data_IF_057294317299
#
_entry.id   IF_057294317299
#
_cell.length_a   1.000
_cell.length_b   1.000
_cell.length_c   1.000
_cell.angle_alpha   90.00
_cell.angle_beta   90.00
_cell.angle_gamma   90.00
#
_symmetry.space_group_name_H-M   'P 1'
#
loop_
_entity.id
_entity.type
_entity.pdbx_description
1 polymer ?
#
# COMPACT_ATOMS: atom_id res chain seq x y z
N UNK A 1 -10.65 36.15 7.61
CA UNK A 1 -10.66 35.68 6.16
C UNK A 1 -9.86 34.56 6.77
N UNK A 2 -10.87 33.43 6.19
CA UNK A 2 -10.66 32.20 6.31
C UNK A 2 -9.77 31.90 4.75
N UNK A 3 -8.64 31.59 4.80
CA UNK A 3 -8.22 30.86 3.75
C UNK A 3 -8.58 29.14 3.25
N UNK A 4 -9.64 29.06 2.74
CA UNK A 4 -10.04 27.62 2.18
C UNK A 4 -8.91 27.26 2.03
N UNK A 5 -8.65 26.05 2.54
CA UNK A 5 -7.61 24.67 1.76
C UNK A 5 -8.01 24.76 0.52
N UNK A 6 -6.76 24.52 -0.41
CA UNK A 6 -7.05 23.97 -1.48
C UNK A 6 -6.66 22.56 -1.74
N UNK A 7 -7.45 21.69 -1.55
CA UNK A 7 -7.31 20.11 -1.40
C UNK A 7 -8.00 19.43 -2.88
N UNK A 8 -7.33 20.55 -3.96
CA UNK A 8 -7.39 19.87 -5.64
C UNK A 8 -6.43 19.75 -6.30
N UNK A 9 -5.21 19.75 -6.25
CA UNK A 9 -4.00 20.38 -6.57
C UNK A 9 -3.20 18.79 -7.21
N UNK A 10 -2.48 19.25 -7.90
CA UNK A 10 -1.67 18.25 -8.85
C UNK A 10 -0.46 18.09 -8.03
N UNK A 11 0.38 16.40 -7.93
CA UNK A 11 0.83 15.89 -6.34
C UNK A 11 2.34 16.72 -7.01
N UNK A 12 3.41 17.44 -6.49
CA UNK A 12 4.50 17.67 -6.77
C UNK A 12 5.41 16.38 -6.37
N UNK A 13 7.02 16.70 -7.35
CA UNK A 13 7.84 15.41 -7.38
C UNK A 13 7.85 15.09 -5.61
N UNK A 14 8.17 15.93 -4.95
CA UNK A 14 8.90 15.84 -3.47
C UNK A 14 7.63 15.46 -2.58
N UNK A 15 6.33 15.68 -2.89
CA UNK A 15 5.35 14.80 -2.08
C UNK A 15 5.34 13.55 -2.70
N UNK A 16 5.32 13.26 -3.89
CA UNK A 16 5.20 11.96 -4.62
C UNK A 16 5.98 11.36 -3.99
N UNK A 17 7.57 11.24 -4.01
CA UNK A 17 8.50 10.30 -3.41
C UNK A 17 7.71 10.26 -1.91
N UNK A 18 7.04 11.02 -0.83
CA UNK A 18 7.16 10.89 0.39
C UNK A 18 6.00 9.12 0.12
N UNK A 19 5.12 9.95 -0.89
CA UNK A 19 3.92 8.82 -1.09
C UNK A 19 4.24 7.48 -1.36
N UNK A 20 5.11 7.82 -2.18
CA UNK A 20 5.39 6.00 -2.46
C UNK A 20 6.39 5.51 -1.52
N UNK A 21 7.17 6.82 -0.63
CA UNK A 21 7.99 5.85 0.63
C UNK A 21 6.68 5.25 1.71
N UNK A 22 5.81 6.08 1.66
CA UNK A 22 4.71 5.50 2.89
C UNK A 22 4.02 4.39 2.07
N UNK A 23 3.75 4.34 1.00
CA UNK A 23 2.71 2.74 0.00
C UNK A 23 4.05 2.13 0.45
N UNK A 24 5.42 1.97 -0.08
CA UNK A 24 6.25 0.84 0.11
C UNK A 24 6.52 0.59 1.74
N UNK A 25 6.32 1.29 2.38
CA UNK A 25 6.02 1.48 4.42
C UNK A 25 5.18 0.59 4.59
N UNK A 26 3.98 1.03 3.95
CA UNK A 26 2.89 0.44 4.43
C UNK A 26 2.45 -1.20 3.93
N UNK A 27 3.22 -1.51 2.56
CA UNK A 27 2.91 -3.21 2.27
C UNK A 27 4.35 -3.92 3.04
N UNK A 28 4.79 -3.03 2.94
CA UNK A 28 6.10 -4.25 4.09
C UNK A 28 5.62 -4.47 5.30
N UNK A 29 4.69 -3.29 6.18
CA UNK A 29 4.23 -3.91 7.54
C UNK A 29 3.29 -4.66 7.22
N UNK A 30 2.34 -4.46 6.08
CA UNK A 30 1.53 -5.74 5.72
C UNK A 30 1.71 -7.16 5.84
N UNK A 31 2.96 -7.44 4.68
CA UNK A 31 3.93 -8.52 4.18
C UNK A 31 4.45 -9.15 5.78
N UNK A 32 4.58 -8.46 6.64
CA UNK A 32 5.10 -8.65 7.86
C UNK A 32 4.16 -8.98 8.84
N UNK A 33 3.24 -8.52 9.01
CA UNK A 33 1.62 -8.85 9.91
C UNK A 33 0.92 -10.34 9.40
N UNK A 34 0.83 -10.27 8.54
CA UNK A 34 0.11 -11.63 7.83
C UNK A 34 0.95 -12.59 7.62
N UNK A 35 2.27 -12.25 7.51
CA UNK A 35 3.28 -13.41 7.24
C UNK A 35 3.59 -14.02 8.74
N UNK A 36 3.42 -13.32 10.10
CA UNK A 36 4.00 -13.69 10.97
C UNK A 36 2.88 -14.75 11.36
N UNK A 37 1.70 -14.54 11.17
CA UNK A 37 0.26 -15.73 11.55
C UNK A 37 0.38 -16.85 10.38
N UNK A 38 1.06 -17.05 9.04
CA UNK A 38 0.96 -18.36 8.45
C UNK A 38 1.41 -18.98 9.34
N UNK A 39 2.56 -19.53 9.63
CA UNK A 39 3.22 -20.68 10.69
C UNK A 39 2.00 -21.13 11.94
N UNK A 40 1.48 -20.05 12.37
CA UNK A 40 0.31 -20.34 13.62
C UNK A 40 -0.97 -20.78 13.23
N UNK A 41 -1.72 -20.36 11.89
CA UNK A 41 -3.02 -20.83 11.21
C UNK A 41 -2.92 -22.00 11.40
N UNK A 42 -4.17 -23.35 11.58
CA UNK A 42 -4.18 -24.45 11.51
C UNK A 42 -5.23 -25.03 10.62
N UNK A 43 -6.24 -23.85 10.26
CA UNK A 43 -6.90 -23.59 9.04
C UNK A 43 -5.86 -23.81 7.91
N UNK A 44 -5.82 -24.63 7.21
CA UNK A 44 -4.85 -24.91 5.96
C UNK A 44 -5.78 -23.90 4.92
N UNK A 45 -6.73 -23.62 4.52
CA UNK A 45 -7.58 -22.41 3.76
C UNK A 45 -6.89 -21.17 4.47
N UNK A 46 -7.35 -20.89 5.59
CA UNK A 46 -6.63 -19.49 6.12
C UNK A 46 -5.39 -19.31 5.61
N UNK A 47 -4.69 -20.34 6.04
CA UNK A 47 -3.53 -20.34 6.32
C UNK A 47 -2.48 -20.01 4.68
N UNK A 48 -3.42 -20.70 3.45
CA UNK A 48 -3.25 -20.24 2.27
C UNK A 48 -3.32 -19.20 1.53
N UNK A 49 -4.56 -18.40 2.40
CA UNK A 49 -4.96 -17.08 2.83
C UNK A 49 -3.58 -16.02 2.51
N UNK A 50 -3.19 -16.64 3.77
CA UNK A 50 -2.50 -15.48 4.36
C UNK A 50 -0.63 -15.58 3.60
N UNK A 51 -1.28 -17.03 3.62
CA UNK A 51 0.49 -16.90 2.65
C UNK A 51 0.48 -16.37 1.29
N UNK A 52 -0.73 -16.09 0.05
CA UNK A 52 -0.98 -15.61 -0.77
C UNK A 52 -0.81 -13.93 -0.67
N UNK A 53 -1.98 -13.88 0.41
CA UNK A 53 -1.75 -11.88 1.07
C UNK A 53 -0.36 -11.46 1.53
N UNK A 54 0.68 -12.59 2.08
CA UNK A 54 2.00 -11.67 2.26
C UNK A 54 2.79 -11.33 1.38
N UNK A 55 3.07 -12.59 0.19
CA UNK A 55 3.73 -12.72 -1.04
C UNK A 55 3.07 -11.39 -2.08
N UNK A 56 1.72 -11.48 -1.96
CA UNK A 56 1.32 -10.17 -2.66
C UNK A 56 1.99 -8.60 -2.04
N UNK A 57 1.60 -8.23 -0.79
CA UNK A 57 2.20 -7.45 -0.37
C UNK A 57 3.64 -7.29 -0.10
N UNK A 58 4.49 -8.28 -0.21
CA UNK A 58 5.79 -8.21 -0.65
C UNK A 58 6.12 -7.22 -2.20
N UNK A 59 5.33 -7.99 -2.87
CA UNK A 59 5.49 -7.52 -4.17
C UNK A 59 4.85 -5.83 -4.32
N UNK A 60 3.96 -5.42 -4.34
CA UNK A 60 3.22 -4.10 -3.60
C UNK A 60 4.83 -3.38 -3.51
N UNK A 61 5.54 -3.90 -2.24
CA UNK A 61 6.06 -2.96 -1.97
C UNK A 61 7.46 -2.71 -2.46
N UNK A 62 7.88 -3.93 -3.71
CA UNK A 62 8.90 -3.88 -4.52
C UNK A 62 8.51 -2.98 -5.51
N UNK A 63 7.05 -2.98 -6.33
CA UNK A 63 6.58 -1.67 -7.24
C UNK A 63 6.71 -0.35 -6.63
N UNK A 64 6.27 -0.09 -5.32
CA UNK A 64 6.56 1.23 -4.87
C UNK A 64 8.00 1.38 -4.41
N UNK A 65 9.05 0.78 -4.14
CA UNK A 65 10.31 0.86 -4.16
C UNK A 65 10.55 1.05 -5.48
N UNK A 66 10.61 0.33 -6.87
CA UNK A 66 11.04 0.95 -7.67
C UNK A 66 10.66 2.34 -8.60
N UNK A 67 10.00 3.47 -7.69
CA UNK A 67 9.53 4.37 -8.14
C UNK A 67 10.22 5.15 -7.14
N UNK A 68 11.00 5.01 -5.97
CA UNK A 68 11.56 5.99 -5.24
C UNK A 68 13.66 5.76 -5.99
N UNK A 69 13.73 7.51 -5.70
CA UNK A 69 15.05 7.74 -5.98
C UNK A 69 16.07 6.96 -5.56
N UNK A 70 16.78 5.99 -6.67
CA UNK A 70 17.73 5.09 -5.98
C UNK A 70 19.06 5.91 -5.30
N UNK A 71 18.59 7.55 -4.70
CA UNK A 71 20.09 7.65 -3.67
C UNK A 71 19.43 7.02 -2.54
N UNK A 72 20.68 7.07 -2.18
CA UNK A 72 20.74 6.21 -0.46
C UNK A 72 19.94 7.88 0.51
N UNK A 73 18.32 7.55 0.73
CA UNK A 73 17.44 8.42 1.71
C UNK A 73 17.64 7.62 3.32
N UNK A 74 17.64 8.27 4.16
CA UNK A 74 18.03 7.92 5.42
C UNK A 74 16.28 7.46 5.53
N UNK A 75 15.84 6.26 5.88
CA UNK A 75 14.59 5.91 5.86
C UNK A 75 13.83 6.27 7.36
N UNK A 76 12.45 6.81 7.12
CA UNK A 76 11.71 7.12 8.02
C UNK A 76 10.76 5.64 8.50
N UNK A 77 10.99 5.47 9.53
CA UNK A 77 10.29 4.26 10.53
C UNK A 77 9.00 4.03 10.23
N UNK A 78 8.46 2.50 10.31
CA UNK A 78 7.37 2.36 10.22
C UNK A 78 6.53 2.25 11.25
N UNK A 79 5.65 2.44 11.74
CA UNK A 79 4.54 1.51 12.83
C UNK A 79 4.02 0.47 12.88
N UNK A 80 4.30 -0.24 13.99
CA UNK A 80 4.17 -1.31 14.07
C UNK A 80 2.10 -1.51 14.07
N UNK A 81 2.18 -2.77 13.04
CA UNK A 81 0.63 -3.53 12.76
C UNK A 81 0.40 -4.09 13.98
N UNK A 82 -1.15 -4.33 14.35
CA UNK A 82 -1.60 -4.74 15.45
C UNK A 82 -1.32 -6.61 15.69
N UNK A 83 -1.73 -7.14 16.90
CA UNK A 83 -1.58 -8.36 17.09
C UNK A 83 -3.00 -9.72 16.99
N UNK A 84 -3.61 -8.83 16.44
CA UNK A 84 -4.86 -9.59 16.24
C UNK A 84 -4.96 -10.81 15.17
N UNK A 85 -5.39 -11.62 14.98
CA UNK A 85 -5.63 -12.44 13.74
C UNK A 85 -6.24 -11.98 12.39
N UNK A 86 -4.99 -11.60 11.51
CA UNK A 86 -5.68 -11.13 10.31
C UNK A 86 -7.02 -10.90 9.56
N UNK A 87 -8.14 -11.81 9.64
CA UNK A 87 -9.45 -11.89 9.37
C UNK A 87 -9.99 -10.68 10.34
N UNK A 88 -9.67 -9.81 11.18
CA UNK A 88 -10.52 -8.95 12.05
C UNK A 88 -9.99 -8.00 11.35
N UNK A 89 -8.96 -7.89 11.26
CA UNK A 89 -8.76 -6.23 10.76
C UNK A 89 -8.37 -6.08 8.99
N UNK A 90 -7.98 -7.15 8.41
CA UNK A 90 -7.47 -6.95 7.53
C UNK A 90 -8.70 -6.36 6.46
N UNK A 91 -9.50 -6.30 6.24
CA UNK A 91 -10.79 -6.46 5.42
C UNK A 91 -10.43 -4.55 5.29
N UNK A 92 -10.68 -4.43 6.66
CA UNK A 92 -10.67 -2.59 6.46
C UNK A 92 -9.59 -1.86 6.48
N UNK A 93 -8.45 -2.65 6.63
CA UNK A 93 -6.55 -2.06 6.05
C UNK A 93 -6.66 -1.82 4.30
N UNK A 94 -7.46 -3.20 3.91
CA UNK A 94 -7.61 -3.03 2.63
C UNK A 94 -8.44 -2.13 1.65
N UNK A 95 -9.53 -1.74 2.65
CA UNK A 95 -10.79 -0.82 1.99
C UNK A 95 -10.02 0.56 2.00
N UNK A 96 -9.10 0.73 3.53
CA UNK A 96 -8.66 2.17 3.80
C UNK A 96 -7.64 2.66 2.37
N UNK A 97 -7.02 1.35 1.99
CA UNK A 97 -5.56 1.25 0.68
C UNK A 97 -6.40 1.52 -0.23
N UNK A 98 -7.29 1.09 -0.50
CA UNK A 98 -8.07 1.42 -1.92
C UNK A 98 -8.52 2.38 -1.92
N UNK A 99 -9.50 3.43 -0.76
CA UNK A 99 -9.54 4.72 -0.87
C UNK A 99 -8.16 5.20 -0.72
N UNK A 100 -7.03 5.24 -0.37
CA UNK A 100 -6.27 6.18 -0.52
C UNK A 100 -5.36 6.19 -2.10
N UNK A 101 -5.61 4.92 -2.35
CA UNK A 101 -5.17 5.19 -4.14
C UNK A 101 -5.97 5.62 -5.07
N UNK A 102 -7.18 5.57 -4.87
CA UNK A 102 -8.32 6.01 -5.54
C UNK A 102 -8.40 7.84 -5.15
N UNK A 103 -8.05 8.49 -3.85
CA UNK A 103 -7.69 9.64 -3.91
C UNK A 103 -6.34 10.54 -4.38
N UNK A 104 -5.30 9.30 -4.62
CA UNK A 104 -3.87 9.60 -5.24
C UNK A 104 -4.02 9.46 -6.93
N UNK A 105 -4.93 8.29 -7.15
CA UNK A 105 -5.00 8.48 -9.14
C UNK A 105 -5.45 9.92 -9.15
N UNK A 106 -6.79 10.22 -8.49
CA UNK A 106 -7.26 11.60 -9.04
C UNK A 106 -6.30 12.73 -8.80
N UNK A 107 -5.21 12.61 -7.96
CA UNK A 107 -4.34 13.71 -7.60
C UNK A 107 -2.84 13.43 -9.00
N UNK A 108 -2.39 12.45 -9.67
CA UNK A 108 -1.32 12.41 -10.53
C UNK A 108 -2.20 12.74 -11.41
N UNK A 109 -1.18 13.30 -12.36
CA UNK A 109 -1.29 13.73 -13.73
C UNK A 109 -0.79 12.77 -14.99
N UNK A 110 -1.52 11.41 -15.43
CA UNK A 110 -1.11 10.95 -16.08
C UNK A 110 0.22 11.01 -17.63
N UNK A 111 -0.50 12.08 -17.89
CA UNK A 111 0.97 13.18 -18.95
C UNK A 111 1.94 12.71 -18.28
N UNK A 112 2.43 13.05 -17.12
CA UNK A 112 3.65 13.42 -16.77
C UNK A 112 4.15 12.57 -16.06
N UNK A 113 3.30 11.67 -15.23
CA UNK A 113 3.88 10.40 -14.94
C UNK A 113 2.62 9.06 -14.74
N UNK A 114 3.10 8.54 -15.97
CA UNK A 114 2.36 7.42 -16.69
C UNK A 114 2.28 6.28 -15.61
N UNK A 115 4.13 5.93 -15.26
CA UNK A 115 4.51 5.14 -14.58
C UNK A 115 3.77 4.64 -13.00
N UNK A 116 3.10 5.61 -12.23
CA UNK A 116 3.02 5.81 -10.97
C UNK A 116 1.59 5.56 -11.34
N UNK A 117 0.89 5.62 -12.38
CA UNK A 117 -0.66 5.55 -12.42
C UNK A 117 -0.63 4.31 -12.66
N UNK A 118 0.02 3.76 -13.56
CA UNK A 118 0.63 2.15 -14.12
C UNK A 118 0.40 1.25 -12.63
N UNK A 119 1.28 1.92 -12.00
CA UNK A 119 1.56 1.15 -10.17
C UNK A 119 0.43 0.88 -9.49
N UNK A 120 -0.11 2.14 -9.65
CA UNK A 120 -1.50 2.55 -8.99
C UNK A 120 -2.69 1.52 -9.19
N UNK A 121 -2.89 1.57 -10.79
CA UNK A 121 -3.73 0.19 -11.43
C UNK A 121 -3.35 -1.18 -10.80
N UNK A 122 -2.51 -1.00 -11.19
CA UNK A 122 -1.42 -2.71 -10.58
C UNK A 122 -2.18 -2.59 -9.37
N UNK A 123 -1.62 -2.09 -8.28
CA UNK A 123 -1.44 -2.58 -6.68
C UNK A 123 -2.90 -2.38 -6.59
N UNK A 124 -4.21 -1.44 -7.12
CA UNK A 124 -5.53 -1.40 -6.44
C UNK A 124 -6.32 -2.27 -7.25
N UNK A 125 -6.02 -2.98 -8.64
CA UNK A 125 -6.71 -4.03 -8.79
C UNK A 125 -6.37 -5.48 -7.72
N UNK A 126 -5.22 -5.67 -7.49
CA UNK A 126 -4.91 -6.95 -6.80
C UNK A 126 -5.17 -6.78 -5.50
N UNK A 127 -5.56 -5.51 -5.00
CA UNK A 127 -5.98 -5.04 -3.37
C UNK A 127 -7.60 -5.50 -3.31
N UNK A 128 -8.04 -4.86 -4.60
CA UNK A 128 -9.73 -5.58 -4.75
C UNK A 128 -9.95 -7.14 -4.78
N UNK A 129 -8.76 -7.39 -5.91
CA UNK A 129 -9.05 -9.07 -5.59
C UNK A 129 -8.44 -9.72 -4.35
N UNK A 130 -7.91 -9.31 -3.57
CA UNK A 130 -7.39 -9.65 -2.05
C UNK A 130 -8.87 -9.11 -1.21
N UNK A 131 -9.50 -8.38 -1.82
CA UNK A 131 -10.71 -7.95 -0.40
C UNK A 131 -12.27 -8.58 -1.13
N UNK A 132 -12.24 -9.61 -2.32
CA UNK A 132 -12.81 -10.53 -2.69
C UNK A 132 -12.42 -11.84 -2.34
N UNK A 133 -11.57 -12.53 -1.74
CA UNK A 133 -11.56 -13.59 -1.48
C UNK A 133 -11.19 -14.43 0.04
#
# INVERSE_FOLDING_TARGET
>A
MSGATETGGTVGIVELVAICAEMRGRCRAMFRAIGQWVPQESDPVAQRRYAIASHRHAWHADLWDERLPKIPVDAIGVDSVTILPPDRWYPAALDEMIADLDELEARVDPMLDPSTVRVITLVRADLVDLRST
#
